data_IF_939068381127
#
_entry.id   IF_939068381127
#
_cell.length_a   1.000
_cell.length_b   1.000
_cell.length_c   1.000
_cell.angle_alpha   90.00
_cell.angle_beta   90.00
_cell.angle_gamma   90.00
#
_symmetry.space_group_name_H-M   'P 1'
#
loop_
_entity.id
_entity.type
_entity.pdbx_description
1 polymer ?
#
# COMPACT_ATOMS: atom_id res chain seq x y z
N UNK A 1 69.18 66.80 15.65
CA UNK A 1 68.71 67.97 14.68
C UNK A 1 68.70 69.35 15.06
N UNK A 2 69.45 70.11 14.27
CA UNK A 2 69.70 71.79 15.27
C UNK A 2 68.99 72.60 14.80
N UNK A 3 68.23 72.93 15.76
CA UNK A 3 66.77 73.70 16.39
C UNK A 3 66.94 75.06 15.40
N UNK A 4 67.95 75.74 14.74
CA UNK A 4 68.21 76.18 14.20
C UNK A 4 67.72 76.10 12.34
N UNK A 5 68.07 74.71 11.97
CA UNK A 5 67.53 74.25 10.78
C UNK A 5 65.86 74.41 11.06
N UNK A 6 65.22 74.45 11.80
CA UNK A 6 64.11 73.74 12.32
C UNK A 6 63.01 75.15 11.53
N UNK A 7 63.51 76.67 12.26
CA UNK A 7 63.45 77.89 12.23
C UNK A 7 63.25 78.35 10.69
N UNK A 8 64.22 78.06 9.84
CA UNK A 8 64.57 78.46 8.77
C UNK A 8 63.14 77.64 7.52
N UNK A 9 62.98 76.48 8.08
CA UNK A 9 62.02 75.59 7.51
C UNK A 9 60.81 76.20 7.51
N UNK A 10 60.27 76.66 8.73
CA UNK A 10 59.31 76.82 9.71
C UNK A 10 59.29 78.58 8.76
N UNK A 11 59.52 79.52 8.57
CA UNK A 11 59.79 80.72 8.30
C UNK A 11 60.00 80.70 6.65
N UNK A 12 60.36 79.73 5.70
CA UNK A 12 60.43 80.13 4.25
C UNK A 12 58.92 79.13 3.70
N UNK A 13 58.30 78.45 4.97
CA UNK A 13 56.77 77.67 4.37
C UNK A 13 56.00 78.98 4.66
N UNK A 14 56.27 79.33 5.79
CA UNK A 14 55.18 80.64 6.34
C UNK A 14 55.16 81.46 5.11
N UNK A 15 56.12 82.34 4.57
CA UNK A 15 56.30 82.96 3.41
C UNK A 15 56.04 82.44 2.23
N UNK A 16 56.18 81.35 1.80
CA UNK A 16 55.32 80.87 0.83
C UNK A 16 54.12 80.99 0.85
N UNK A 17 53.20 80.53 2.05
CA UNK A 17 51.94 80.44 2.12
C UNK A 17 51.11 81.91 2.01
N UNK A 18 52.24 83.36 2.83
CA UNK A 18 51.93 84.51 2.70
C UNK A 18 51.68 84.68 1.43
N UNK A 19 52.50 84.81 0.76
CA UNK A 19 52.71 85.00 -0.53
C UNK A 19 51.63 84.84 -1.55
N UNK A 20 51.05 83.16 -1.44
CA UNK A 20 49.80 82.99 -2.07
C UNK A 20 48.81 83.12 -2.02
N UNK A 21 48.41 83.66 -0.46
CA UNK A 21 47.15 84.40 0.60
C UNK A 21 47.47 86.16 -0.65
N UNK A 22 48.21 86.82 -0.14
CA UNK A 22 48.80 87.82 -1.33
C UNK A 22 48.69 87.90 -2.80
N UNK A 23 48.74 86.65 -3.46
CA UNK A 23 48.52 86.59 -5.30
C UNK A 23 47.16 86.37 -4.94
N UNK A 24 46.50 85.77 -4.36
CA UNK A 24 44.95 85.28 -4.35
C UNK A 24 44.10 86.53 -4.27
N UNK A 25 44.21 86.97 -3.32
CA UNK A 25 43.47 88.24 -3.10
C UNK A 25 43.90 89.07 -3.50
N UNK A 26 45.00 89.57 -4.62
CA UNK A 26 45.18 90.62 -5.50
C UNK A 26 44.75 90.03 -7.00
N UNK A 27 44.79 88.40 -7.17
CA UNK A 27 43.98 88.13 -8.29
C UNK A 27 42.20 88.50 -8.00
N UNK A 28 41.61 88.34 -7.30
CA UNK A 28 40.47 88.75 -6.69
C UNK A 28 40.04 89.83 -6.54
N UNK A 29 40.58 91.05 -6.75
CA UNK A 29 40.45 92.35 -6.48
C UNK A 29 40.37 93.29 -7.25
N UNK A 30 40.86 92.67 -8.77
CA UNK A 30 40.54 93.60 -10.01
C UNK A 30 39.10 93.59 -10.44
N UNK A 31 38.41 94.86 -10.38
CA UNK A 31 37.18 94.99 -10.64
C UNK A 31 36.42 94.53 -11.87
N UNK A 32 35.25 94.14 -11.75
CA UNK A 32 33.92 93.80 -12.96
C UNK A 32 32.93 94.90 -11.99
N UNK A 33 32.72 95.70 -12.78
CA UNK A 33 31.48 96.73 -12.13
C UNK A 33 30.27 95.66 -12.12
N UNK A 34 29.05 95.74 -11.97
CA UNK A 34 27.98 95.06 -11.88
C UNK A 34 26.72 95.38 -13.23
N UNK A 35 27.45 94.93 -13.92
CA UNK A 35 26.62 94.93 -15.41
C UNK A 35 25.47 94.26 -15.23
N UNK A 36 24.43 95.02 -15.81
CA UNK A 36 23.03 94.20 -15.62
C UNK A 36 22.46 92.90 -16.31
N UNK A 37 22.43 91.87 -16.04
CA UNK A 37 22.30 90.27 -17.00
C UNK A 37 23.68 89.58 -17.66
N UNK A 38 23.42 88.67 -17.29
CA UNK A 38 23.37 87.89 -18.44
C UNK A 38 22.88 85.93 -17.77
N UNK A 39 22.42 85.96 -16.17
CA UNK A 39 22.16 84.80 -15.92
C UNK A 39 21.35 83.80 -16.56
N UNK A 40 20.62 84.50 -17.79
CA UNK A 40 20.21 84.01 -18.50
C UNK A 40 20.89 82.78 -19.80
N UNK A 41 21.58 83.57 -20.14
CA UNK A 41 22.98 82.72 -21.40
C UNK A 41 23.73 81.56 -21.24
N UNK A 42 24.27 81.44 -19.51
CA UNK A 42 25.06 80.18 -19.11
C UNK A 42 23.83 79.14 -18.65
N UNK A 43 22.77 79.50 -18.11
CA UNK A 43 21.55 78.16 -18.00
C UNK A 43 20.92 77.93 -19.51
N UNK A 44 20.62 78.61 -20.24
CA UNK A 44 20.17 78.70 -21.65
C UNK A 44 21.69 77.57 -22.23
N UNK A 45 22.86 77.85 -22.70
CA UNK A 45 23.58 77.39 -22.72
C UNK A 45 24.04 75.27 -22.21
N UNK A 46 24.06 75.94 -21.12
CA UNK A 46 23.55 74.06 -20.12
C UNK A 46 22.12 73.48 -20.30
N UNK A 47 21.09 74.00 -20.97
CA UNK A 47 20.14 73.44 -21.47
C UNK A 47 20.18 72.90 -23.17
N UNK A 48 20.69 73.34 -23.45
CA UNK A 48 21.25 73.23 -25.23
C UNK A 48 22.00 72.09 -24.72
N UNK A 49 22.85 71.96 -23.92
CA UNK A 49 23.96 71.07 -23.97
C UNK A 49 23.61 70.00 -23.95
N UNK A 50 22.83 69.62 -22.58
CA UNK A 50 21.46 68.42 -22.24
C UNK A 50 20.73 67.91 -23.40
N UNK A 51 20.17 69.38 -24.26
CA UNK A 51 19.61 68.84 -25.27
C UNK A 51 19.98 67.97 -26.00
N UNK A 52 21.07 68.28 -26.51
CA UNK A 52 21.83 67.81 -27.47
C UNK A 52 22.51 65.99 -27.13
N UNK A 53 23.07 66.43 -25.94
CA UNK A 53 23.28 64.83 -25.30
C UNK A 53 22.00 63.94 -24.97
N UNK A 54 21.24 64.38 -25.34
CA UNK A 54 20.13 63.59 -25.12
C UNK A 54 19.38 63.54 -26.62
N UNK A 55 19.79 64.06 -27.46
CA UNK A 55 19.24 63.97 -29.11
C UNK A 55 18.40 62.76 -29.54
N UNK A 56 17.38 63.37 -29.98
CA UNK A 56 15.88 61.85 -30.31
C UNK A 56 17.12 61.12 -31.08
N UNK A 57 17.98 60.59 -31.28
CA UNK A 57 19.17 59.61 -32.00
C UNK A 57 19.50 58.78 -30.77
N UNK A 58 20.08 59.58 -29.53
CA UNK A 58 20.31 58.64 -28.69
C UNK A 58 19.10 57.93 -27.91
N UNK A 59 17.62 58.79 -28.23
CA UNK A 59 16.58 58.36 -27.64
C UNK A 59 16.03 57.30 -28.59
N UNK A 60 16.32 57.13 -29.80
CA UNK A 60 16.00 56.11 -30.52
C UNK A 60 16.66 54.93 -30.50
N UNK A 61 17.68 55.00 -30.18
CA UNK A 61 19.15 53.89 -29.65
C UNK A 61 18.71 53.30 -28.35
N UNK A 62 18.28 54.43 -27.29
CA UNK A 62 18.09 53.48 -26.42
C UNK A 62 17.04 52.77 -26.21
N UNK A 63 15.82 53.61 -27.24
CA UNK A 63 14.35 52.59 -27.28
C UNK A 63 14.63 51.14 -28.35
N UNK A 64 15.64 51.67 -29.14
CA UNK A 64 16.01 50.45 -30.19
C UNK A 64 16.99 49.13 -29.24
N UNK A 65 17.56 49.79 -28.11
CA UNK A 65 18.05 48.67 -27.55
C UNK A 65 17.68 48.25 -26.29
N UNK A 66 16.67 49.39 -26.04
CA UNK A 66 15.67 48.50 -24.49
C UNK A 66 14.65 47.62 -24.97
N UNK A 67 14.31 47.76 -26.33
CA UNK A 67 13.27 46.95 -27.20
C UNK A 67 14.25 45.35 -27.35
N UNK A 68 15.71 45.42 -28.38
CA UNK A 68 16.61 44.19 -28.49
C UNK A 68 16.45 43.57 -26.81
N UNK A 69 17.03 44.21 -26.38
CA UNK A 69 17.07 43.52 -24.44
C UNK A 69 15.87 43.21 -24.11
N UNK A 70 14.95 43.59 -24.04
CA UNK A 70 13.52 42.85 -23.81
C UNK A 70 13.17 41.77 -24.59
N UNK A 71 13.30 42.06 -25.79
CA UNK A 71 13.28 41.12 -26.26
C UNK A 71 13.70 39.32 -26.56
N UNK A 72 15.30 39.90 -26.37
CA UNK A 72 16.61 39.15 -25.63
C UNK A 72 15.93 38.32 -24.44
N UNK A 73 15.41 38.81 -23.38
CA UNK A 73 15.20 38.59 -21.88
C UNK A 73 13.81 37.80 -22.47
N UNK A 74 13.09 38.37 -22.92
CA UNK A 74 11.86 37.16 -23.22
C UNK A 74 11.74 36.11 -23.36
N UNK A 75 12.74 36.05 -24.61
CA UNK A 75 13.31 35.13 -25.71
C UNK A 75 13.69 34.02 -24.35
N UNK A 76 14.87 34.42 -23.61
CA UNK A 76 15.50 32.98 -22.57
C UNK A 76 15.11 33.36 -21.80
N UNK A 77 13.62 34.11 -21.33
CA UNK A 77 12.93 33.82 -19.90
C UNK A 77 11.69 32.46 -20.72
N UNK A 78 11.29 32.66 -21.63
CA UNK A 78 10.58 31.57 -22.40
C UNK A 78 11.06 30.41 -22.62
N UNK A 79 12.24 30.32 -22.95
CA UNK A 79 13.27 29.41 -22.97
C UNK A 79 13.30 28.69 -21.75
N UNK A 80 13.84 28.95 -20.97
CA UNK A 80 13.75 28.67 -19.27
C UNK A 80 12.59 27.58 -18.69
N UNK A 81 11.66 28.39 -18.71
CA UNK A 81 10.00 28.30 -18.37
C UNK A 81 9.88 26.76 -19.47
N UNK A 82 10.29 26.57 -20.77
CA UNK A 82 10.08 25.75 -21.75
C UNK A 82 11.13 24.82 -20.89
N UNK A 83 12.21 24.37 -20.83
CA UNK A 83 13.31 24.00 -20.00
C UNK A 83 12.48 23.32 -19.33
N UNK A 84 12.13 23.89 -18.12
CA UNK A 84 11.86 23.48 -16.49
C UNK A 84 10.28 23.01 -16.59
N UNK A 85 9.56 23.37 -17.56
CA UNK A 85 8.66 22.62 -17.99
C UNK A 85 8.48 21.05 -18.44
N UNK A 86 9.49 20.94 -19.45
CA UNK A 86 10.03 19.79 -19.92
C UNK A 86 10.35 18.78 -18.81
N UNK A 87 11.24 19.51 -18.22
CA UNK A 87 11.90 18.87 -16.98
C UNK A 87 11.18 17.79 -15.56
N UNK A 88 10.27 19.13 -15.35
CA UNK A 88 9.24 18.81 -14.55
C UNK A 88 8.40 17.40 -15.17
N UNK A 89 8.25 17.84 -16.65
CA UNK A 89 7.16 16.68 -16.68
C UNK A 89 8.08 15.26 -17.01
N UNK A 90 9.23 15.11 -17.29
CA UNK A 90 10.17 13.91 -17.43
C UNK A 90 10.14 13.51 -15.46
N UNK A 91 10.80 14.34 -14.50
CA UNK A 91 10.46 13.98 -14.05
C UNK A 91 9.16 13.48 -13.33
N UNK A 92 8.37 14.10 -12.88
CA UNK A 92 6.72 13.80 -12.69
C UNK A 92 6.58 11.99 -13.51
N UNK A 93 6.83 11.79 -15.16
CA UNK A 93 6.76 10.86 -15.52
C UNK A 93 7.52 9.47 -15.08
N UNK A 94 8.77 9.77 -14.85
CA UNK A 94 9.41 9.04 -13.95
C UNK A 94 9.29 8.25 -12.64
N UNK A 95 8.63 9.71 -11.81
CA UNK A 95 8.17 9.20 -10.05
C UNK A 95 6.83 8.58 -10.12
N UNK A 96 6.18 8.98 -11.15
CA UNK A 96 4.49 8.24 -11.23
C UNK A 96 4.79 6.69 -11.64
N UNK A 97 5.65 6.85 -12.96
CA UNK A 97 6.22 5.09 -13.42
C UNK A 97 6.65 4.47 -11.86
N UNK A 98 7.84 5.17 -10.97
CA UNK A 98 8.26 4.63 -10.18
C UNK A 98 7.27 4.29 -9.22
N UNK A 99 6.20 4.97 -8.92
CA UNK A 99 5.52 4.64 -7.49
C UNK A 99 4.01 4.22 -8.28
N UNK A 100 3.74 3.96 -9.20
CA UNK A 100 3.25 2.41 -9.81
C UNK A 100 3.42 1.66 -10.22
N UNK A 101 4.70 1.44 -10.00
CA UNK A 101 5.39 0.26 -10.14
C UNK A 101 5.45 -0.87 -8.97
N UNK A 102 6.00 0.80 -8.01
CA UNK A 102 5.86 0.31 -6.22
C UNK A 102 4.69 -0.33 -5.94
N UNK A 103 3.81 0.48 -5.82
CA UNK A 103 2.10 0.61 -5.60
C UNK A 103 1.53 -0.74 -6.36
N UNK A 104 1.90 -1.63 -7.13
CA UNK A 104 1.35 -2.43 -7.79
C UNK A 104 2.21 -3.41 -7.43
N UNK A 105 3.40 -3.81 -7.31
CA UNK A 105 4.28 -5.11 -6.59
C UNK A 105 3.76 -4.79 -4.87
N UNK A 106 3.26 -3.40 -4.15
CA UNK A 106 3.07 -4.41 -2.79
C UNK A 106 1.84 -4.92 -2.94
N UNK A 107 0.75 -4.01 -3.61
CA UNK A 107 -0.51 -4.90 -3.92
C UNK A 107 -0.52 -6.24 -4.05
N UNK A 108 0.44 -6.52 -5.43
CA UNK A 108 0.35 -7.67 -5.51
C UNK A 108 1.02 -8.53 -5.00
N UNK A 109 1.63 -8.09 -3.83
CA UNK A 109 2.10 -9.51 -2.55
C UNK A 109 1.37 -9.39 -1.75
N UNK A 110 0.49 -8.30 -1.25
CA UNK A 110 -0.62 -8.76 -0.49
C UNK A 110 -1.96 -9.53 -1.12
N UNK A 111 -2.30 -9.47 -2.51
CA UNK A 111 -2.87 -10.38 -3.33
C UNK A 111 -2.43 -12.14 -2.99
N UNK A 112 -1.13 -12.16 -3.49
CA UNK A 112 -0.52 -13.29 -3.40
C UNK A 112 -0.79 -13.91 -2.07
N UNK A 113 -0.43 -13.23 -1.01
CA UNK A 113 -0.64 -13.73 0.38
C UNK A 113 -2.61 -13.89 0.88
N UNK A 114 -3.07 -12.92 0.31
CA UNK A 114 -4.69 -13.09 0.64
C UNK A 114 -4.77 -14.75 -0.22
N UNK A 115 -4.19 -14.77 -1.40
CA UNK A 115 -4.57 -15.88 -2.00
C UNK A 115 -4.42 -17.34 -1.35
N UNK A 116 -3.01 -16.98 -0.75
CA UNK A 116 -1.96 -18.27 0.16
C UNK A 116 -2.93 -18.66 1.34
N UNK A 117 -3.61 -17.76 1.83
CA UNK A 117 -3.93 -17.73 3.61
C UNK A 117 -5.37 -18.73 2.96
N UNK A 118 -6.23 -17.73 1.94
CA UNK A 118 -7.25 -18.63 1.90
C UNK A 118 -7.26 -20.12 1.26
N UNK A 119 -6.36 -20.49 0.67
CA UNK A 119 -5.76 -21.11 -0.22
C UNK A 119 -5.77 -22.50 1.13
N UNK A 120 -5.01 -21.93 2.39
CA UNK A 120 -4.82 -22.88 3.30
C UNK A 120 -6.34 -22.84 4.24
N UNK A 121 -6.70 -22.08 4.50
CA UNK A 121 -8.31 -21.85 5.01
C UNK A 121 -9.25 -22.73 4.38
N UNK A 122 -8.98 -22.80 2.93
CA UNK A 122 -9.72 -23.88 1.86
C UNK A 122 -9.51 -25.19 2.34
N UNK A 123 -8.02 -25.71 2.39
CA UNK A 123 -7.62 -26.76 2.84
C UNK A 123 -8.12 -27.51 4.59
N UNK A 124 -7.87 -26.25 5.24
CA UNK A 124 -8.17 -26.57 6.65
C UNK A 124 -9.61 -26.97 6.43
N UNK A 125 -10.60 -26.66 6.05
CA UNK A 125 -11.78 -26.44 5.69
C UNK A 125 -12.33 -27.93 5.23
N UNK A 126 -11.51 -28.43 4.10
CA UNK A 126 -11.57 -29.52 3.52
C UNK A 126 -11.47 -30.67 4.66
N UNK A 127 -10.20 -30.46 5.00
CA UNK A 127 -9.07 -31.84 6.24
C UNK A 127 -10.55 -31.95 7.38
N UNK A 128 -11.29 -30.45 8.12
CA UNK A 128 -11.91 -30.37 9.13
C UNK A 128 -13.37 -30.87 9.00
N UNK A 129 -13.60 -31.16 6.86
CA UNK A 129 -14.75 -31.83 6.76
C UNK A 129 -14.85 -33.12 6.60
N UNK A 130 -13.82 -33.60 6.08
CA UNK A 130 -13.05 -35.12 5.84
C UNK A 130 -13.27 -35.79 7.79
N UNK A 131 -12.63 -35.21 8.63
CA UNK A 131 -12.92 -35.65 9.60
C UNK A 131 -14.27 -35.75 9.90
N UNK A 132 -15.14 -34.67 10.24
CA UNK A 132 -16.22 -34.99 10.42
C UNK A 132 -17.52 -36.00 9.89
N UNK A 133 -17.29 -35.83 8.48
CA UNK A 133 -17.40 -37.08 7.92
C UNK A 133 -17.49 -38.37 8.06
N UNK A 134 -16.02 -38.51 8.78
CA UNK A 134 -15.85 -39.89 9.40
C UNK A 134 -16.26 -40.22 10.53
N UNK A 135 -16.36 -39.17 11.04
CA UNK A 135 -17.20 -39.30 12.90
C UNK A 135 -18.45 -40.10 12.46
N UNK A 136 -19.49 -39.23 11.55
CA UNK A 136 -20.45 -39.31 11.17
C UNK A 136 -20.89 -40.61 10.61
N UNK A 137 -20.19 -41.44 10.00
CA UNK A 137 -19.87 -42.50 9.19
C UNK A 137 -19.70 -43.70 10.51
N UNK A 138 -18.69 -43.48 11.66
CA UNK A 138 -18.55 -44.72 12.20
C UNK A 138 -20.13 -44.03 12.90
N UNK A 139 -20.12 -43.25 13.30
CA UNK A 139 -21.87 -43.02 14.47
C UNK A 139 -22.75 -43.93 13.80
N UNK A 140 -22.65 -43.65 12.40
CA UNK A 140 -23.83 -44.28 11.50
C UNK A 140 -24.17 -45.73 11.47
N UNK A 141 -22.68 -46.31 11.32
CA UNK A 141 -22.30 -47.84 11.35
C UNK A 141 -22.55 -48.51 12.58
N UNK A 142 -22.34 -47.51 13.53
CA UNK A 142 -22.94 -48.09 15.05
C UNK A 142 -24.26 -47.82 14.95
N UNK A 143 -24.55 -47.32 14.61
CA UNK A 143 -26.14 -47.01 14.82
C UNK A 143 -26.92 -48.38 14.14
N UNK A 144 -26.28 -48.58 13.09
CA UNK A 144 -26.99 -49.79 12.16
C UNK A 144 -27.05 -50.74 12.63
N UNK A 145 -25.40 -51.34 13.17
CA UNK A 145 -25.25 -52.52 13.89
C UNK A 145 -26.32 -52.67 14.90
N UNK A 146 -26.72 -51.42 15.66
CA UNK A 146 -27.55 -51.69 16.83
C UNK A 146 -28.95 -51.83 16.61
N UNK A 147 -29.22 -50.86 15.50
CA UNK A 147 -31.03 -51.33 14.98
C UNK A 147 -30.88 -52.89 14.35
N UNK A 148 -29.98 -53.17 13.55
CA UNK A 148 -29.60 -55.06 13.12
C UNK A 148 -30.12 -55.76 14.13
N UNK A 149 -28.66 -55.79 15.38
CA UNK A 149 -28.82 -56.57 16.26
C UNK A 149 -30.37 -56.34 16.91
N UNK A 150 -30.97 -55.30 17.43
CA UNK A 150 -32.42 -55.31 17.99
C UNK A 150 -33.30 -55.70 17.00
N UNK A 151 -33.27 -55.71 15.56
CA UNK A 151 -33.89 -55.97 14.67
C UNK A 151 -34.14 -57.68 14.90
N UNK A 152 -33.26 -58.42 15.00
CA UNK A 152 -32.41 -59.93 14.65
C UNK A 152 -33.09 -60.75 16.01
N UNK A 153 -32.89 -59.74 17.12
CA UNK A 153 -33.48 -60.19 18.39
C UNK A 153 -35.17 -59.60 18.55
N UNK A 154 -35.57 -59.40 17.66
CA UNK A 154 -37.08 -59.30 17.82
C UNK A 154 -37.68 -60.65 16.89
N UNK A 155 -37.00 -60.62 16.21
CA UNK A 155 -37.33 -61.90 14.89
C UNK A 155 -36.75 -62.67 15.55
N UNK A 156 -36.09 -63.10 16.22
CA UNK A 156 -36.22 -64.49 17.07
C UNK A 156 -36.74 -64.66 18.10
N UNK A 157 -36.94 -63.70 18.98
CA UNK A 157 -38.17 -63.74 19.76
C UNK A 157 -39.41 -64.11 19.47
N UNK A 158 -39.57 -63.34 18.82
CA UNK A 158 -40.87 -63.13 17.72
C UNK A 158 -41.68 -64.92 17.59
N UNK A 159 -39.92 -65.41 16.41
CA UNK A 159 -40.07 -67.00 16.10
C UNK A 159 -40.28 -67.88 17.46
N UNK A 160 -39.38 -67.67 18.52
CA UNK A 160 -39.09 -68.48 19.12
C UNK A 160 -40.97 -68.31 20.26
N UNK A 161 -41.82 -67.71 20.33
CA UNK A 161 -43.21 -67.61 20.80
C UNK A 161 -44.16 -68.12 19.83
N UNK A 162 -43.64 -68.15 18.57
CA UNK A 162 -44.59 -68.73 17.66
C UNK A 162 -44.18 -70.34 17.80
N UNK A 163 -43.05 -70.64 17.79
CA UNK A 163 -42.94 -72.04 17.98
C UNK A 163 -43.53 -72.61 18.67
N UNK A 164 -43.27 -71.93 20.29
CA UNK A 164 -43.90 -72.94 20.97
C UNK A 164 -45.43 -72.50 20.60
N UNK A 165 -45.82 -72.00 20.58
CA UNK A 165 -47.29 -72.63 19.88
C UNK A 165 -47.52 -73.29 19.04
N UNK A 166 -46.89 -73.61 18.09
CA UNK A 166 -47.08 -74.00 17.24
C UNK A 166 -46.59 -75.65 18.05
N UNK A 167 -45.77 -75.99 18.68
CA UNK A 167 -45.06 -76.88 19.23
C UNK A 167 -46.24 -77.45 20.47
N UNK A 168 -47.11 -76.30 21.17
CA UNK A 168 -48.08 -76.77 21.73
C UNK A 168 -49.53 -77.42 21.14
N UNK A 169 -49.57 -76.45 19.88
CA UNK A 169 -50.85 -76.96 19.06
C UNK A 169 -50.69 -78.94 18.76
N UNK A 170 -49.27 -78.53 18.45
CA UNK A 170 -48.59 -80.28 17.85
C UNK A 170 -48.84 -81.54 18.95
N UNK A 171 -48.42 -81.46 20.06
CA UNK A 171 -47.96 -81.39 21.25
C UNK A 171 -49.63 -82.36 21.68
N UNK A 172 -50.56 -81.06 21.85
CA UNK A 172 -51.64 -81.47 21.97
C UNK A 172 -52.58 -82.28 21.39
N UNK A 173 -52.20 -82.32 20.39
CA UNK A 173 -53.63 -82.97 18.79
C UNK A 173 -52.25 -84.36 19.25
N UNK A 174 -50.94 -84.44 19.46
CA UNK A 174 -50.58 -85.85 19.46
C UNK A 174 -51.35 -86.82 20.60
N UNK A 175 -51.22 -85.88 21.84
CA UNK A 175 -51.52 -86.55 22.76
C UNK A 175 -53.20 -86.72 22.98
N UNK A 176 -53.95 -85.87 22.29
CA UNK A 176 -55.24 -85.66 22.01
C UNK A 176 -55.94 -86.82 21.52
N UNK A 177 -55.34 -87.76 20.50
CA UNK A 177 -55.69 -88.89 19.71
C UNK A 177 -55.53 -90.25 19.37
N UNK A 178 -54.77 -90.65 20.39
CA UNK A 178 -54.42 -91.93 20.88
C UNK A 178 -53.53 -92.02 22.04
N UNK A 179 -53.77 -92.76 22.95
CA UNK A 179 -53.48 -94.24 23.16
C UNK A 179 -51.93 -94.59 23.58
N UNK A 180 -51.06 -94.03 24.59
CA UNK A 180 -49.72 -94.98 25.03
C UNK A 180 -48.34 -94.15 24.26
N UNK A 181 -47.86 -93.59 25.11
CA UNK A 181 -46.71 -92.81 24.93
C UNK A 181 -45.12 -92.76 26.14
N UNK A 182 -45.05 -93.82 26.40
CA UNK A 182 -44.01 -93.24 27.55
C UNK A 182 -43.13 -94.20 26.79
N UNK A 183 -43.29 -95.09 25.79
CA UNK A 183 -41.80 -95.55 24.83
C UNK A 183 -41.50 -94.68 23.97
N UNK A 184 -41.98 -93.70 23.09
CA UNK A 184 -41.30 -93.05 22.19
C UNK A 184 -40.51 -91.42 22.63
N UNK A 185 -41.15 -91.55 24.09
CA UNK A 185 -40.41 -89.62 24.69
C UNK A 185 -39.16 -89.84 24.81
N UNK A 186 -38.62 -91.20 25.00
CA UNK A 186 -37.28 -91.83 25.32
C UNK A 186 -36.41 -91.66 24.00
N UNK A 187 -37.08 -91.89 22.60
CA UNK A 187 -36.37 -92.35 21.44
C UNK A 187 -36.42 -90.62 20.84
N UNK A 188 -37.77 -90.11 20.69
CA UNK A 188 -36.94 -88.57 20.45
C UNK A 188 -36.52 -87.52 21.33
N UNK A 189 -36.47 -87.62 22.89
CA UNK A 189 -35.29 -87.41 23.35
C UNK A 189 -34.03 -87.50 23.30
N UNK A 190 -33.70 -88.67 23.03
CA UNK A 190 -32.51 -88.56 22.24
C UNK A 190 -32.00 -88.42 21.62
N UNK A 191 -33.05 -88.51 20.36
CA UNK A 191 -32.66 -87.76 18.93
C UNK A 191 -32.37 -86.05 19.36
N UNK A 192 -33.24 -85.74 20.22
CA UNK A 192 -32.93 -83.94 20.74
C UNK A 192 -31.50 -83.90 20.91
N UNK A 193 -31.44 -84.87 21.78
CA UNK A 193 -29.95 -84.58 22.47
C UNK A 193 -29.26 -84.30 21.95
N UNK A 194 -28.90 -85.84 20.63
CA UNK A 194 -27.63 -85.53 19.85
C UNK A 194 -27.93 -85.00 18.82
N UNK A 195 -28.73 -84.35 17.95
CA UNK A 195 -28.79 -83.20 17.13
C UNK A 195 -29.28 -81.70 17.96
N UNK A 196 -28.96 -81.32 19.69
CA UNK A 196 -28.94 -80.61 20.04
C UNK A 196 -27.89 -79.68 19.36
N UNK A 197 -26.38 -80.11 19.36
CA UNK A 197 -25.20 -79.21 18.94
C UNK A 197 -25.71 -79.30 17.35
N UNK A 198 -26.03 -79.99 16.52
CA UNK A 198 -26.29 -79.39 14.96
C UNK A 198 -27.02 -78.49 14.81
N UNK A 199 -28.47 -78.18 15.78
CA UNK A 199 -29.41 -77.05 15.61
C UNK A 199 -28.72 -75.68 16.59
N UNK A 200 -27.59 -76.10 17.22
CA UNK A 200 -27.13 -74.84 17.82
C UNK A 200 -26.29 -74.03 16.30
N UNK A 201 -25.31 -74.80 16.02
CA UNK A 201 -24.20 -74.66 15.18
C UNK A 201 -24.76 -73.98 13.63
N UNK A 202 -26.15 -74.72 13.06
CA UNK A 202 -26.90 -74.09 12.08
C UNK A 202 -27.50 -72.46 12.76
N UNK A 203 -28.27 -72.23 13.86
CA UNK A 203 -28.74 -71.09 14.34
C UNK A 203 -28.00 -70.16 14.51
N UNK A 204 -26.62 -70.38 14.82
CA UNK A 204 -25.26 -69.62 14.81
C UNK A 204 -24.46 -68.99 13.52
N UNK A 205 -24.24 -70.50 13.00
CA UNK A 205 -23.93 -69.88 11.92
C UNK A 205 -24.50 -69.08 10.43
N UNK A 206 -25.73 -69.21 10.33
CA UNK A 206 -26.95 -68.73 9.31
C UNK A 206 -26.63 -68.32 8.36
N UNK A 207 -26.81 -69.88 7.25
CA UNK A 207 -26.91 -69.44 5.63
C UNK A 207 -27.81 -68.47 5.50
#
# INVERSE_FOLDING_TARGET
MNTGGLILVIGSLLSAVAAFVWVAIRLGSSGRQPDKTPATGLQTASDKDVEHIFNDEFREELRNRGRLHFEKVIGESAMFLQQDLRQTTFQLNDYMRGEITRTLQDEFKKYEQSITDAKQLAVDSIEKTITTIEQQREFLQRQLETQYENQKNQIIARFETEMATIINHYVLRAIGNQIDLSDQLDYILAQLEANKKAILEDITHGT
#
